data_IF_202776933506
#
_entry.id   IF_202776933506
#
_cell.length_a   1.000
_cell.length_b   1.000
_cell.length_c   1.000
_cell.angle_alpha   90.00
_cell.angle_beta   90.00
_cell.angle_gamma   90.00
#
_symmetry.space_group_name_H-M   'P 1'
#
loop_
_entity.id
_entity.type
_entity.pdbx_description
1 polymer ?
#
# COMPACT_ATOMS: atom_id res chain seq x y z
N UNK A 1 -9.17 -0.65 -6.51
CA UNK A 1 -9.37 -1.02 -5.46
C UNK A 1 -10.85 -1.08 -4.54
N UNK A 2 -11.38 -0.01 -4.84
CA UNK A 2 -12.81 0.25 -3.81
C UNK A 2 -13.74 -1.32 -4.33
N UNK A 3 -14.18 -1.30 -5.44
CA UNK A 3 -14.49 -2.80 -6.22
C UNK A 3 -14.32 -4.24 -5.72
N UNK A 4 -12.65 -4.25 -5.77
CA UNK A 4 -11.93 -5.22 -5.20
C UNK A 4 -12.55 -5.45 -3.65
N UNK A 5 -12.60 -4.49 -3.04
CA UNK A 5 -13.06 -4.44 -1.43
C UNK A 5 -15.00 -4.96 -1.42
N UNK A 6 -16.01 -4.48 -2.27
CA UNK A 6 -16.94 -4.66 -2.07
C UNK A 6 -17.51 -5.82 -2.41
N UNK A 7 -16.19 -6.81 -2.94
CA UNK A 7 -16.47 -8.26 -3.29
C UNK A 7 -15.33 -8.96 -2.22
N UNK A 8 -14.81 -8.39 -1.74
CA UNK A 8 -13.87 -9.44 -0.48
C UNK A 8 -14.46 -10.06 -0.13
N UNK A 9 -15.21 -9.97 0.81
CA UNK A 9 -16.26 -10.68 1.42
C UNK A 9 -16.68 -12.24 0.94
N UNK A 10 -17.39 -12.15 -0.47
CA UNK A 10 -17.53 -13.26 -0.91
C UNK A 10 -16.38 -14.75 -1.40
N UNK A 11 -14.50 -14.07 -0.81
CA UNK A 11 -13.60 -14.75 -1.23
C UNK A 11 -13.79 -15.53 0.23
N UNK A 12 -13.01 -17.08 -0.35
CA UNK A 12 -12.53 -18.07 1.15
C UNK A 12 -11.38 -16.97 1.92
N UNK A 13 -11.14 -16.66 3.20
CA UNK A 13 -10.28 -16.43 3.91
C UNK A 13 -8.62 -17.03 3.57
N UNK A 14 -8.37 -18.00 2.28
CA UNK A 14 -7.55 -18.16 2.09
C UNK A 14 -6.74 -17.18 0.99
N UNK A 15 -8.12 -17.02 -0.02
CA UNK A 15 -8.59 -16.25 -0.74
C UNK A 15 -8.10 -14.81 -0.96
N UNK A 16 -8.63 -14.70 0.58
CA UNK A 16 -8.77 -13.20 0.92
C UNK A 16 -7.32 -12.89 1.05
N UNK A 17 -6.57 -13.72 2.21
CA UNK A 17 -5.32 -13.29 2.81
C UNK A 17 -3.98 -13.01 0.89
N UNK A 18 -4.33 -14.03 0.27
CA UNK A 18 -3.65 -14.15 -1.19
C UNK A 18 -4.04 -13.03 -1.91
N UNK A 19 -5.28 -12.41 -2.13
CA UNK A 19 -5.12 -11.41 -2.66
C UNK A 19 -5.51 -9.85 -1.54
N UNK A 20 -4.80 -9.50 -0.35
CA UNK A 20 -4.18 -8.58 0.27
C UNK A 20 -2.66 -8.58 0.10
N UNK A 21 -1.75 -9.74 -0.06
CA UNK A 21 -0.56 -9.95 -0.06
C UNK A 21 -0.43 -9.72 -1.35
N UNK A 22 -0.96 -10.29 -2.20
CA UNK A 22 -0.69 -9.03 -3.96
C UNK A 22 -1.27 -8.03 -3.93
N UNK A 23 -1.84 -7.29 -3.05
CA UNK A 23 -1.69 -6.05 -2.89
C UNK A 23 -0.60 -5.10 -2.62
N UNK A 24 0.13 -5.53 -1.16
CA UNK A 24 0.76 -5.01 -0.72
C UNK A 24 1.82 -5.60 -1.71
N UNK A 25 2.48 -6.51 -2.17
CA UNK A 25 3.32 -6.43 -3.04
C UNK A 25 3.57 -5.55 -4.80
N UNK A 26 2.17 -5.15 -5.19
CA UNK A 26 1.92 -4.01 -5.81
C UNK A 26 2.37 -2.74 -5.63
N UNK A 27 1.78 -2.45 -3.93
CA UNK A 27 2.22 -1.07 -4.01
C UNK A 27 3.66 -0.88 -2.87
N UNK A 28 4.10 -2.07 -2.29
CA UNK A 28 5.31 -2.55 -1.90
C UNK A 28 6.15 -1.56 -3.07
N UNK A 29 6.33 -2.60 -4.36
CA UNK A 29 7.05 -1.90 -5.53
C UNK A 29 6.86 -0.35 -5.81
N UNK A 30 5.73 -0.33 -5.76
CA UNK A 30 5.08 1.15 -6.61
C UNK A 30 5.68 1.63 -5.65
N UNK A 31 6.30 1.63 -3.99
CA UNK A 31 6.48 3.03 -3.11
C UNK A 31 7.93 2.95 -3.59
N UNK A 32 8.63 2.22 -3.16
CA UNK A 32 10.17 1.58 -3.88
C UNK A 32 10.52 2.50 -5.24
N UNK A 33 10.01 2.77 -5.88
CA UNK A 33 9.76 3.25 -7.37
C UNK A 33 9.37 4.89 -7.50
N UNK A 34 8.61 5.20 -6.23
CA UNK A 34 8.85 6.58 -6.51
C UNK A 34 9.65 7.08 -5.48
N UNK A 35 10.03 6.33 -4.22
CA UNK A 35 11.40 6.90 -3.37
C UNK A 35 12.63 6.68 -4.08
N UNK A 36 12.60 5.59 -5.43
CA UNK A 36 13.75 6.04 -6.17
C UNK A 36 13.77 7.09 -6.88
N UNK A 37 12.77 7.70 -7.63
CA UNK A 37 12.14 8.57 -8.01
C UNK A 37 12.72 9.84 -7.50
N UNK A 38 12.28 10.22 -6.25
CA UNK A 38 12.75 11.38 -5.60
C UNK A 38 13.74 11.30 -4.64
N UNK A 39 14.84 10.01 -5.04
CA UNK A 39 16.12 10.67 -4.80
C UNK A 39 16.75 11.35 -5.84
N UNK A 40 16.29 11.19 -6.49
CA UNK A 40 16.73 12.11 -8.05
C UNK A 40 16.35 12.90 -8.15
N UNK A 41 18.09 14.15 -8.50
CA UNK A 41 17.96 15.47 -8.52
C UNK A 41 16.87 16.07 -9.62
N UNK A 42 15.93 16.80 -9.07
CA UNK A 42 14.96 17.31 -9.92
C UNK A 42 15.52 18.81 -10.48
N UNK A 43 16.35 19.09 -10.68
CA UNK A 43 17.09 20.35 -10.87
C UNK A 43 16.22 21.66 -11.35
N UNK A 44 14.43 20.87 -11.89
CA UNK A 44 13.77 22.01 -12.50
C UNK A 44 12.42 21.92 -12.45
N UNK A 45 12.13 21.55 -11.49
CA UNK A 45 10.30 21.12 -11.21
C UNK A 45 9.96 20.69 -9.79
N UNK A 46 9.97 21.51 -8.97
CA UNK A 46 9.30 21.68 -7.63
C UNK A 46 7.43 21.17 -7.88
N UNK A 47 7.40 21.43 -8.75
CA UNK A 47 6.00 21.30 -8.46
C UNK A 47 6.06 19.48 -8.94
N UNK A 48 6.70 18.71 -9.64
CA UNK A 48 7.09 17.35 -9.71
C UNK A 48 7.22 16.63 -8.18
N UNK A 49 8.43 17.16 -7.79
CA UNK A 49 8.65 16.62 -6.44
C UNK A 49 7.55 16.56 -5.39
N UNK A 50 7.11 18.06 -5.33
CA UNK A 50 5.82 18.27 -4.13
C UNK A 50 5.05 17.20 -5.02
N UNK A 51 4.33 16.65 -5.72
CA UNK A 51 3.66 15.47 -6.66
C UNK A 51 4.30 14.55 -5.92
N UNK A 52 5.17 13.83 -6.23
CA UNK A 52 6.18 12.74 -5.97
C UNK A 52 5.48 12.62 -4.14
N UNK A 53 6.06 13.19 -3.54
CA UNK A 53 6.11 13.36 -1.98
C UNK A 53 4.80 12.96 -1.65
N UNK A 54 3.26 13.51 -2.05
CA UNK A 54 2.41 13.48 -1.86
C UNK A 54 1.87 12.30 -2.55
N UNK A 55 2.11 11.52 -3.31
CA UNK A 55 2.18 10.40 -3.90
C UNK A 55 2.53 9.30 -3.65
N UNK A 56 3.73 9.06 -2.88
CA UNK A 56 4.20 8.46 -1.83
C UNK A 56 4.18 8.00 -0.61
N UNK A 57 3.81 9.39 -0.22
CA UNK A 57 2.59 9.40 1.58
C UNK A 57 1.55 8.75 0.75
N UNK A 58 0.58 9.00 0.33
CA UNK A 58 -0.43 8.13 0.14
C UNK A 58 -0.19 6.54 -0.35
N UNK A 59 0.48 6.11 -0.75
CA UNK A 59 1.27 4.48 -1.36
C UNK A 59 1.67 4.19 0.04
N UNK A 60 2.60 4.75 0.86
CA UNK A 60 2.95 4.55 2.34
C UNK A 60 1.34 4.28 3.18
N UNK A 61 0.84 5.14 3.61
CA UNK A 61 -0.23 4.99 4.18
C UNK A 61 -1.21 3.91 3.76
N UNK A 62 -1.21 3.83 2.36
CA UNK A 62 -2.02 2.53 2.10
C UNK A 62 -1.50 1.15 2.32
N UNK A 63 -0.10 1.00 2.32
CA UNK A 63 0.19 -0.17 2.98
C UNK A 63 0.60 -0.25 4.20
N UNK A 64 0.29 0.85 4.59
CA UNK A 64 0.44 0.27 6.17
C UNK A 64 -1.33 -0.01 6.73
N UNK A 65 -1.95 0.32 6.39
CA UNK A 65 -3.27 -0.03 6.34
C UNK A 65 -3.86 -1.46 5.53
N UNK A 66 -2.74 -2.02 4.35
CA UNK A 66 -3.46 -3.13 4.05
C UNK A 66 -2.34 -4.23 4.90
N UNK A 67 -1.34 -3.83 5.41
CA UNK A 67 -0.32 -4.71 6.38
C UNK A 67 -1.10 -5.09 7.53
N UNK A 68 -2.02 -4.00 7.85
CA UNK A 68 -3.04 -3.90 9.56
C UNK A 68 -3.90 -5.10 9.03
N UNK A 69 -4.92 -4.64 7.93
CA UNK A 69 -6.06 -5.56 7.36
C UNK A 69 -5.98 -6.79 7.18
N UNK A 70 -4.17 -7.37 6.71
CA UNK A 70 -3.75 -8.60 6.54
C UNK A 70 -3.80 -9.44 7.92
N UNK A 71 -3.13 -8.79 8.86
CA UNK A 71 -2.64 -9.05 9.94
C UNK A 71 -3.80 -9.45 10.83
N UNK A 72 -5.16 -8.62 10.60
CA UNK A 72 -6.69 -8.71 11.17
C UNK A 72 -7.31 -9.98 11.08
N UNK A 73 -6.82 -9.89 9.43
CA UNK A 73 -7.52 -11.71 8.62
C UNK A 73 -7.51 -12.92 9.15
N UNK A 74 -5.68 -12.48 9.22
CA UNK A 74 -5.39 -13.98 10.25
C UNK A 74 -4.84 -14.43 11.31
N UNK A 75 -5.86 -13.20 12.53
CA UNK A 75 -6.38 -13.26 13.87
C UNK A 75 -4.87 -12.84 14.64
N UNK A 76 -3.85 -12.21 13.96
CA UNK A 76 -2.81 -11.91 14.31
C UNK A 76 -2.52 -10.48 14.78
N UNK A 77 -3.36 -9.93 16.07
CA UNK A 77 -4.01 -9.06 16.57
C UNK A 77 -2.53 -8.95 17.57
N UNK A 78 -1.24 -7.85 17.03
CA UNK A 78 -0.67 -7.68 18.21
C UNK A 78 -1.44 -6.71 18.67
N UNK A 79 -1.28 -6.95 19.82
CA UNK A 79 -1.72 -6.00 20.88
C UNK A 79 -0.49 -4.90 21.13
N UNK A 80 -0.73 -3.59 20.22
CA UNK A 80 -0.62 -2.25 20.60
C UNK A 80 -0.79 -1.58 21.83
N UNK A 81 -0.52 -2.00 22.49
CA UNK A 81 -0.44 -1.02 24.07
C UNK A 81 0.04 0.27 24.32
#
# INVERSE_FOLDING_TARGET
>A
MALKFRFFSLLSLKDQVSQIDNFIDVYDIELIRLEELLKKEFSESEYLFGWLEHDADRVSSRLKWLKRFRESLTGTRTNDV
#
